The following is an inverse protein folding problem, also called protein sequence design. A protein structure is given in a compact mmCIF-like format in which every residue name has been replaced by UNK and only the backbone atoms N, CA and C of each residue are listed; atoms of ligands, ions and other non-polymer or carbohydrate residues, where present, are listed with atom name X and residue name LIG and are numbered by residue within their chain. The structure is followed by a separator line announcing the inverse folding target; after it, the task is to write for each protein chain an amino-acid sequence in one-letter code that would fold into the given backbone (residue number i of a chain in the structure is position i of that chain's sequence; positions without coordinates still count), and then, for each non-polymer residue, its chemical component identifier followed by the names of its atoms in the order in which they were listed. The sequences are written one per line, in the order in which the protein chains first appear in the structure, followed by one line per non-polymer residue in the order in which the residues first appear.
data_IF_494792695670
#
_entry.id   IF_494792695670
#
_cell.length_a   1.000
_cell.length_b   1.000
_cell.length_c   1.000
_cell.angle_alpha   90.00
_cell.angle_beta   90.00
_cell.angle_gamma   90.00
#
_symmetry.space_group_name_H-M   'P 1'
#
loop_
_entity.id
_entity.type
_entity.pdbx_description
1 polymer ?
#
# COMPACT_ATOMS: atom_id res chain seq x y z
N UNK A 1 4.77 12.58 3.49
CA UNK A 1 3.08 12.31 3.57
C UNK A 1 2.92 13.69 3.69
N UNK A 2 2.81 13.97 5.39
CA UNK A 2 1.80 14.91 5.81
C UNK A 2 2.86 16.78 4.77
N UNK A 3 3.87 16.49 4.69
CA UNK A 3 4.17 17.99 3.75
C UNK A 3 3.22 17.83 2.18
N UNK A 4 3.25 16.78 1.98
CA UNK A 4 2.38 16.83 0.57
C UNK A 4 1.20 17.32 1.23
N UNK A 5 0.45 16.56 2.48
CA UNK A 5 -1.07 16.31 2.36
C UNK A 5 -1.43 18.02 2.74
N UNK A 6 -0.22 19.00 3.22
CA UNK A 6 -0.36 20.22 4.05
C UNK A 6 -0.22 20.99 2.47
N UNK A 7 0.18 21.20 1.93
CA UNK A 7 0.68 21.60 0.82
C UNK A 7 -0.59 21.51 -0.47
N UNK A 8 -1.23 20.26 -0.64
CA UNK A 8 -2.50 20.22 -1.25
C UNK A 8 -3.55 20.92 -1.06
N UNK A 9 -3.61 20.52 0.47
CA UNK A 9 -4.64 21.66 1.51
C UNK A 9 -4.70 23.24 1.14
N UNK A 10 -3.50 23.76 0.72
CA UNK A 10 -3.03 25.06 0.70
C UNK A 10 -3.33 25.07 -1.05
N UNK A 11 -2.90 24.52 -1.85
CA UNK A 11 -3.43 24.78 -2.91
C UNK A 11 -4.83 24.66 -3.52
N UNK A 12 -5.24 23.70 -2.77
CA UNK A 12 -6.95 23.41 -2.80
C UNK A 12 -8.25 24.60 -2.03
N UNK A 13 -7.18 25.35 -1.65
CA UNK A 13 -8.02 26.66 -0.68
C UNK A 13 -8.88 26.02 0.60
N UNK A 14 -7.40 25.49 1.23
CA UNK A 14 -7.40 25.42 2.80
C UNK A 14 -8.78 23.89 3.17
N UNK A 15 -8.58 23.36 1.95
CA UNK A 15 -9.59 21.71 2.38
C UNK A 15 -8.95 21.18 3.49
N UNK A 16 -9.48 20.23 4.06
CA UNK A 16 -9.03 19.84 4.78
C UNK A 16 -8.75 18.02 4.25
N UNK A 17 -7.49 17.40 4.57
CA UNK A 17 -7.89 15.87 4.11
C UNK A 17 -7.40 14.94 5.06
N UNK A 18 -8.81 14.15 5.61
CA UNK A 18 -8.44 13.76 6.97
C UNK A 18 -7.66 11.97 6.33
N UNK A 19 -6.64 12.13 7.63
CA UNK A 19 -5.50 11.01 7.41
C UNK A 19 -5.79 9.95 8.39
N UNK A 20 -6.44 8.89 7.50
CA UNK A 20 -6.47 7.71 8.25
C UNK A 20 -5.21 6.43 8.36
N UNK A 21 -4.91 6.16 9.62
CA UNK A 21 -3.82 5.26 9.82
C UNK A 21 -4.28 4.09 10.24
N UNK A 22 -4.19 2.94 9.41
CA UNK A 22 -4.06 1.47 9.56
C UNK A 22 -2.89 1.47 10.25
N UNK A 23 -2.90 -0.11 11.52
CA UNK A 23 -2.00 0.10 12.11
C UNK A 23 -2.08 -1.81 12.69
N UNK A 24 -1.43 -2.57 13.10
CA UNK A 24 -1.78 -3.26 13.79
C UNK A 24 -1.40 -3.70 14.98
N UNK A 25 -2.13 -4.02 15.80
CA UNK A 25 -1.90 -4.78 17.42
C UNK A 25 0.10 -4.85 17.80
N UNK A 26 0.14 -4.55 16.56
CA UNK A 26 1.95 -4.95 17.01
C UNK A 26 2.74 -3.75 17.31
N UNK A 27 1.75 -2.60 16.30
CA UNK A 27 2.49 -1.10 15.49
C UNK A 27 2.27 -0.37 16.02
N UNK A 28 0.87 -0.46 17.17
CA UNK A 28 -0.30 0.66 17.12
C UNK A 28 0.90 1.83 18.28
N UNK A 29 0.63 1.16 19.40
CA UNK A 29 1.53 2.28 20.29
C UNK A 29 2.41 2.76 20.27
N UNK A 30 3.47 2.35 19.57
CA UNK A 30 4.43 2.73 18.95
C UNK A 30 4.45 3.96 17.66
N UNK A 31 3.82 3.96 17.07
CA UNK A 31 3.29 4.70 16.12
C UNK A 31 2.42 6.01 16.30
N UNK A 32 1.29 5.60 18.03
CA UNK A 32 0.86 6.75 18.24
C UNK A 32 1.93 7.20 18.79
N UNK A 33 2.51 7.06 19.91
CA UNK A 33 3.97 7.67 20.41
C UNK A 33 4.54 8.37 19.50
N UNK A 34 4.95 7.81 18.25
CA UNK A 34 6.30 8.36 17.59
C UNK A 34 5.19 9.86 16.95
N UNK A 35 4.11 10.05 16.93
CA UNK A 35 3.02 11.27 16.35
C UNK A 35 3.22 11.67 17.40
N UNK A 36 2.77 11.23 18.97
CA UNK A 36 2.60 12.71 20.05
C UNK A 36 3.82 13.21 20.12
N UNK A 37 5.09 12.41 19.97
CA UNK A 37 6.19 12.88 20.15
C UNK A 37 6.41 14.26 19.48
N UNK A 38 6.12 13.95 17.88
CA UNK A 38 6.31 14.67 17.19
C UNK A 38 5.25 15.71 16.67
N UNK A 39 4.62 16.21 17.70
CA UNK A 39 3.32 17.10 17.44
C UNK A 39 2.31 16.57 16.41
N UNK A 40 1.84 15.37 15.89
CA UNK A 40 1.66 15.18 14.72
C UNK A 40 1.82 16.00 13.32
N UNK A 41 3.21 15.82 13.57
CA UNK A 41 4.00 17.01 12.89
C UNK A 41 3.33 18.12 11.96
N UNK A 42 2.49 19.03 13.14
CA UNK A 42 1.77 20.21 12.71
C UNK A 42 0.27 19.78 11.92
N UNK A 43 -0.02 18.54 11.39
CA UNK A 43 -1.44 18.52 11.41
C UNK A 43 -2.22 18.20 12.58
N UNK A 44 -3.70 18.97 12.56
CA UNK A 44 -4.44 18.76 13.22
C UNK A 44 -4.73 17.02 13.98
N UNK A 45 -4.27 17.20 15.07
CA UNK A 45 -4.28 16.04 16.02
C UNK A 45 -6.60 15.12 15.88
N UNK A 46 -6.76 16.41 15.61
CA UNK A 46 -8.40 15.40 14.93
C UNK A 46 -8.39 15.29 13.73
N UNK A 47 -7.85 15.52 12.93
CA UNK A 47 -7.72 15.20 11.58
C UNK A 47 -6.86 14.15 11.10
N UNK A 48 -6.30 13.28 12.42
CA UNK A 48 -5.32 11.74 12.06
C UNK A 48 -5.98 11.03 13.05
N UNK A 49 -6.97 9.97 11.68
CA UNK A 49 -7.08 9.08 12.83
C UNK A 49 -6.55 7.72 13.09
N UNK A 50 -6.31 6.90 13.80
CA UNK A 50 -5.46 5.79 14.17
C UNK A 50 -6.39 4.52 14.63
N UNK A 51 -6.97 3.13 13.31
CA UNK A 51 -7.23 2.44 13.99
C UNK A 51 -6.28 1.01 13.30
N UNK A 52 -7.13 0.16 14.04
CA UNK A 52 -6.26 -1.40 14.04
C UNK A 52 -6.95 -2.36 13.26
N UNK A 53 -5.95 -3.06 12.34
CA UNK A 53 -6.78 -3.57 11.70
C UNK A 53 -6.70 -4.98 12.43
N UNK A 54 -7.24 -6.68 12.35
CA UNK A 54 -7.94 -7.20 13.06
C UNK A 54 -6.24 -8.52 12.91
N UNK A 55 -6.46 -9.76 13.60
CA UNK A 55 -5.66 -10.68 13.82
C UNK A 55 -6.39 -12.18 13.56
N UNK A 56 -5.72 -12.95 12.91
CA UNK A 56 -6.02 -14.74 12.58
C UNK A 56 -4.95 -15.25 13.44
N UNK A 57 -5.85 -16.23 13.81
CA UNK A 57 -5.09 -17.39 14.38
C UNK A 57 -3.99 -18.24 13.45
N UNK A 58 -2.59 -18.29 13.81
CA UNK A 58 -1.60 -19.06 12.84
C UNK A 58 -1.91 -20.50 13.17
N UNK A 59 -1.80 -21.39 12.32
CA UNK A 59 -2.17 -22.99 12.04
C UNK A 59 -0.68 -23.11 11.62
N UNK A 60 -1.22 -24.80 12.20
CA UNK A 60 -0.27 -25.75 11.71
C UNK A 60 -0.53 -26.44 10.46
N UNK A 61 0.55 -26.86 9.82
CA UNK A 61 0.31 -27.07 8.72
C UNK A 61 -0.50 -28.18 8.34
N UNK A 62 -1.62 -28.81 9.72
CA UNK A 62 -2.41 -29.56 9.46
C UNK A 62 -3.68 -29.04 9.65
N UNK A 63 -3.81 -27.64 9.73
CA UNK A 63 -4.83 -26.85 10.47
C UNK A 63 -4.81 -26.72 11.58
N UNK A 64 -4.37 -27.23 12.92
CA UNK A 64 -4.81 -26.62 14.11
C UNK A 64 -4.15 -25.17 14.57
N UNK A 65 -5.02 -24.58 15.51
CA UNK A 65 -4.16 -23.26 15.77
C UNK A 65 -3.05 -23.52 16.79
N UNK A 66 -2.01 -22.89 16.90
CA UNK A 66 -0.63 -22.69 17.44
C UNK A 66 -0.62 -21.96 18.63
N UNK A 67 -0.46 -22.12 19.16
CA UNK A 67 -0.07 -21.83 20.67
C UNK A 67 0.81 -20.95 20.93
N UNK A 68 0.86 -19.72 21.14
CA UNK A 68 2.81 -19.10 21.32
C UNK A 68 3.38 -19.17 22.88
N UNK A 69 2.21 -19.10 23.31
CA UNK A 69 2.91 -19.60 25.31
C UNK A 69 1.66 -20.15 25.93
N UNK A 70 1.64 -21.26 26.94
CA UNK A 70 0.48 -21.59 27.93
C UNK A 70 -0.32 -20.66 28.32
N UNK A 71 -1.49 -20.64 27.27
CA UNK A 71 -2.86 -19.78 27.32
C UNK A 71 -2.82 -18.88 26.50
N UNK A 72 -1.90 -18.75 25.55
CA UNK A 72 -2.14 -17.60 24.55
C UNK A 72 -2.06 -18.11 23.08
N UNK A 73 -2.61 -17.50 22.16
CA UNK A 73 -2.75 -18.06 20.86
C UNK A 73 -1.66 -17.03 20.00
N UNK A 74 -1.21 -18.23 19.33
CA UNK A 74 -0.36 -17.21 18.07
C UNK A 74 -1.06 -16.44 17.64
N UNK A 75 -1.14 -15.09 16.85
CA UNK A 75 -1.70 -14.97 15.98
C UNK A 75 -0.86 -13.72 15.51
N UNK A 76 -1.55 -13.48 14.27
CA UNK A 76 -1.01 -12.87 12.76
C UNK A 76 -1.65 -11.34 12.73
N UNK A 77 -1.37 -10.51 11.76
CA UNK A 77 -2.38 -9.58 11.04
C UNK A 77 -2.85 -10.48 10.12
N UNK A 78 -4.87 -9.43 9.72
CA UNK A 78 -5.35 -10.30 8.92
C UNK A 78 -4.81 -10.15 7.27
N UNK A 79 -3.54 -9.70 7.18
CA UNK A 79 -3.30 -8.96 5.95
C UNK A 79 -3.94 -7.72 5.69
N UNK A 80 -3.38 -6.78 4.72
CA UNK A 80 -3.37 -5.75 3.94
C UNK A 80 -5.03 -6.00 3.72
N UNK A 81 -5.91 -6.73 3.24
CA UNK A 81 -7.02 -6.80 2.90
C UNK A 81 -8.04 -6.67 4.17
N UNK A 82 -7.32 -7.24 5.44
CA UNK A 82 -8.30 -6.88 6.84
C UNK A 82 -8.48 -4.75 6.97
N UNK A 83 -8.60 -4.22 6.02
CA UNK A 83 -8.79 -3.06 6.03
C UNK A 83 -9.89 -2.25 6.07
N UNK A 84 -10.82 -3.64 5.35
CA UNK A 84 -12.01 -2.82 5.13
C UNK A 84 -13.08 -3.31 5.97
N UNK A 85 -12.88 -4.37 6.57
CA UNK A 85 -13.35 -4.97 8.48
C UNK A 85 -13.06 -3.87 9.44
N UNK A 86 -11.73 -3.68 9.24
CA UNK A 86 -11.44 -2.42 10.30
C UNK A 86 -11.88 -0.60 10.15
N UNK A 87 -12.34 -0.49 8.65
CA UNK A 87 -12.84 0.72 8.60
C UNK A 87 -14.29 0.49 9.22
N UNK A 88 -14.96 -0.27 8.49
CA UNK A 88 -16.17 -0.55 9.24
C UNK A 88 -15.96 -0.58 10.96
N UNK A 89 -15.55 -1.66 12.16
CA UNK A 89 -15.84 -1.76 12.98
C UNK A 89 -15.17 -0.66 13.73
N UNK A 90 -14.25 0.01 13.69
CA UNK A 90 -13.40 1.29 13.85
C UNK A 90 -14.55 2.32 14.25
N UNK A 91 -16.03 2.68 13.33
CA UNK A 91 -16.10 3.53 12.68
C UNK A 91 -15.31 4.92 11.98
N UNK A 92 -14.39 4.28 11.42
CA UNK A 92 -13.31 4.93 10.65
C UNK A 92 -14.74 5.62 9.16
N UNK A 93 -15.37 4.49 8.44
CA UNK A 93 -16.61 4.79 7.56
C UNK A 93 -16.83 4.96 7.61
N UNK A 94 -17.90 5.53 9.20
CA UNK A 94 -18.92 6.66 9.39
C UNK A 94 -18.30 7.60 9.65
N UNK A 95 -16.95 8.05 10.32
CA UNK A 95 -16.36 9.40 10.21
C UNK A 95 -16.55 10.17 8.92
N UNK A 96 -15.77 9.18 8.17
CA UNK A 96 -15.31 9.61 6.50
C UNK A 96 -16.74 10.40 5.98
N UNK A 97 -17.96 9.42 6.11
CA UNK A 97 -19.28 9.95 5.80
C UNK A 97 -19.97 11.21 6.44
N UNK A 98 -19.61 11.36 7.92
CA UNK A 98 -19.90 12.37 8.39
C UNK A 98 -19.05 13.51 8.30
N UNK A 99 -17.92 13.77 7.78
CA UNK A 99 -17.32 14.43 7.24
C UNK A 99 -17.12 15.03 5.80
N UNK A 100 -18.55 14.87 4.85
CA UNK A 100 -18.32 14.21 3.49
C UNK A 100 -17.71 13.94 2.75
N UNK A 101 -16.64 13.28 2.94
CA UNK A 101 -15.38 12.69 2.25
C UNK A 101 -16.45 12.04 1.07
N UNK A 102 -16.04 12.24 0.36
CA UNK A 102 -16.73 11.41 -1.34
C UNK A 102 -15.87 10.06 -1.64
N UNK A 103 -13.90 10.29 -1.84
CA UNK A 103 -13.47 9.36 -1.97
C UNK A 103 -12.35 9.30 -1.26
N UNK A 104 -11.61 8.39 -0.84
CA UNK A 104 -10.25 7.82 -0.28
C UNK A 104 -8.56 7.17 -1.40
N UNK A 105 -7.75 8.05 -1.09
CA UNK A 105 -6.84 7.28 -1.66
C UNK A 105 -5.99 6.61 -0.72
N UNK A 106 -5.76 5.32 -0.74
CA UNK A 106 -5.20 4.13 0.23
C UNK A 106 -3.55 3.74 -0.77
N UNK A 107 -2.61 4.07 0.47
CA UNK A 107 -1.57 3.77 0.20
C UNK A 107 -0.79 2.66 0.68
N UNK A 108 0.51 1.55 0.28
CA UNK A 108 1.41 1.20 1.32
C UNK A 108 1.99 2.53 1.97
N UNK A 109 2.78 2.35 3.35
CA UNK A 109 3.60 2.95 3.64
C UNK A 109 5.18 3.37 3.28
N UNK A 110 5.43 1.95 2.55
CA UNK A 110 6.88 1.90 2.41
C UNK A 110 7.20 2.78 1.28
N UNK A 111 6.21 2.79 0.73
CA UNK A 111 7.02 3.80 -0.89
C UNK A 111 7.14 5.42 -0.60
N UNK A 112 8.33 5.51 -0.51
CA UNK A 112 9.16 6.86 -0.21
C UNK A 112 8.85 8.30 -1.17
N UNK A 113 8.46 7.32 -2.67
CA UNK A 113 7.58 8.44 -3.65
C UNK A 113 6.12 9.03 -3.42
N UNK A 114 5.96 8.26 -2.72
CA UNK A 114 4.13 8.48 -2.65
C UNK A 114 3.82 9.80 -2.67
N UNK A 115 2.55 9.73 -3.76
CA UNK A 115 2.32 11.30 -3.99
C UNK A 115 0.58 11.47 -3.52
N UNK A 116 0.85 11.23 -1.81
CA UNK A 116 -0.86 11.32 -0.86
C UNK A 116 -1.78 12.26 -1.80
N UNK A 117 -2.72 11.79 -1.38
CA UNK A 117 -4.08 12.49 -2.55
C UNK A 117 -3.55 13.51 -3.82
N UNK A 118 -3.01 12.49 -4.91
CA UNK A 118 -2.82 13.09 -5.89
C UNK A 118 -3.70 13.36 -6.84
N UNK A 119 -3.99 14.75 -6.97
CA UNK A 119 -5.20 14.85 -7.30
C UNK A 119 -5.36 14.87 -9.06
N UNK A 120 -4.12 14.77 -9.85
CA UNK A 120 -4.10 13.87 -11.12
C UNK A 120 -5.17 12.69 -11.34
N UNK A 121 -4.37 12.00 -10.38
CA UNK A 121 -5.15 10.47 -10.63
C UNK A 121 -6.43 10.11 -9.63
N UNK A 122 -6.59 11.12 -8.70
CA UNK A 122 -8.01 11.19 -8.56
C UNK A 122 -9.09 12.16 -9.38
N UNK A 123 -8.70 13.05 -9.78
CA UNK A 123 -9.73 13.45 -11.44
C UNK A 123 -9.70 13.22 -12.01
N UNK A 124 -8.28 11.93 -12.52
CA UNK A 124 -8.78 11.00 -13.71
C UNK A 124 -9.66 9.79 -13.18
N UNK A 125 -9.99 9.41 -11.89
CA UNK A 125 -11.18 8.62 -11.56
C UNK A 125 -12.23 9.16 -11.36
N UNK A 126 -12.29 10.44 -11.08
CA UNK A 126 -13.73 11.18 -10.51
C UNK A 126 -13.93 11.43 -11.86
N UNK A 127 -14.35 12.20 -12.66
CA UNK A 127 -14.17 12.22 -14.32
C UNK A 127 -14.24 10.95 -15.30
N UNK A 128 -13.69 10.12 -15.01
CA UNK A 128 -14.27 8.52 -15.64
C UNK A 128 -15.29 8.38 -14.88
N UNK A 129 -15.83 8.57 -13.30
CA UNK A 129 -16.98 8.10 -12.97
C UNK A 129 -16.31 6.53 -12.18
N UNK A 130 -15.11 6.56 -11.84
CA UNK A 130 -14.65 5.15 -11.26
C UNK A 130 -15.16 4.92 -9.89
N UNK A 131 -15.53 4.02 -9.52
CA UNK A 131 -15.82 3.51 -7.98
C UNK A 131 -14.58 3.00 -7.63
N UNK A 132 -13.55 2.14 -7.65
CA UNK A 132 -12.61 1.98 -7.39
C UNK A 132 -11.36 1.79 -8.84
N UNK A 133 -9.60 2.53 -8.52
CA UNK A 133 -8.97 2.67 -9.25
C UNK A 133 -7.49 2.36 -8.57
N UNK A 134 -6.27 1.81 -9.65
CA UNK A 134 -5.19 1.58 -9.23
C UNK A 134 -4.49 2.36 -9.96
N UNK A 135 -3.06 3.04 -9.29
CA UNK A 135 -1.94 3.60 -9.58
C UNK A 135 -1.08 1.84 -10.56
N UNK A 136 -0.66 1.79 -11.50
CA UNK A 136 0.58 0.94 -11.80
C UNK A 136 1.76 1.57 -12.48
N UNK A 137 2.60 1.08 -12.35
CA UNK A 137 3.96 1.37 -13.11
C UNK A 137 4.48 0.03 -13.56
N UNK A 138 4.76 0.46 -15.41
CA UNK A 138 5.53 -0.90 -15.91
C UNK A 138 6.60 -1.16 -15.29
N UNK A 139 6.36 -2.87 -15.45
CA UNK A 139 7.00 -4.00 -14.96
C UNK A 139 8.51 -3.72 -15.70
N UNK A 140 9.62 -3.59 -14.73
CA UNK A 140 10.75 -3.95 -15.14
C UNK A 140 11.44 -4.82 -15.55
N UNK A 141 10.94 -5.85 -14.70
CA UNK A 141 11.09 -6.93 -16.13
C UNK A 141 10.36 -7.86 -15.78
N UNK A 142 10.37 -8.90 -16.92
CA UNK A 142 9.27 -10.33 -16.92
C UNK A 142 9.74 -11.06 -15.19
N UNK A 143 10.54 -10.82 -14.48
CA UNK A 143 11.07 -11.59 -13.17
C UNK A 143 10.65 -10.52 -11.99
N UNK A 144 10.54 -9.27 -11.71
CA UNK A 144 9.73 -8.71 -11.32
C UNK A 144 9.01 -9.24 -10.30
N UNK A 145 9.20 -9.43 -8.96
CA UNK A 145 8.08 -10.07 -7.85
C UNK A 145 7.41 -8.42 -7.75
N UNK A 146 6.50 -8.55 -8.75
CA UNK A 146 5.15 -7.64 -8.41
C UNK A 146 3.62 -8.26 -9.15
N UNK A 147 3.01 -7.78 -8.23
CA UNK A 147 1.72 -8.14 -8.73
C UNK A 147 0.76 -7.55 -10.17
N UNK A 148 0.41 -8.36 -10.89
CA UNK A 148 0.11 -7.27 -12.18
C UNK A 148 -1.40 -6.88 -12.32
N UNK A 149 -2.02 -6.13 -12.61
CA UNK A 149 -3.55 -5.57 -12.73
C UNK A 149 -4.08 -6.40 -13.78
N UNK A 150 -4.87 -7.21 -14.30
CA UNK A 150 -5.93 -7.79 -15.20
C UNK A 150 -7.10 -7.40 -15.08
N UNK A 151 -7.44 -7.74 -16.37
CA UNK A 151 -9.22 -7.79 -16.21
C UNK A 151 -9.78 -8.91 -15.23
N UNK A 152 -10.85 -9.01 -14.74
CA UNK A 152 -11.72 -9.93 -14.13
C UNK A 152 -12.51 -10.88 -15.17
N UNK A 153 -12.78 -11.86 -15.07
CA UNK A 153 -13.56 -12.98 -15.95
C UNK A 153 -15.00 -12.32 -15.60
N UNK A 154 -15.68 -11.65 -14.67
CA UNK A 154 -16.86 -11.35 -14.63
C UNK A 154 -16.84 -9.70 -14.71
N UNK A 155 -16.09 -9.08 -15.52
CA UNK A 155 -15.90 -7.50 -15.20
C UNK A 155 -14.75 -6.91 -13.85
N UNK A 156 -14.90 -5.73 -14.03
CA UNK A 156 -13.48 -5.12 -12.81
C UNK A 156 -12.25 -5.72 -13.67
N UNK A 157 -11.52 -5.77 -12.18
CA UNK A 157 -10.22 -5.94 -12.51
C UNK A 157 -9.79 -6.85 -11.03
N UNK A 158 -8.51 -7.45 -11.46
CA UNK A 158 -7.84 -8.40 -10.36
C UNK A 158 -6.84 -8.29 -10.45
N UNK A 159 -5.68 -8.42 -9.19
CA UNK A 159 -4.31 -8.80 -9.16
C UNK A 159 -3.88 -9.86 -9.31
N UNK A 160 -3.52 -10.36 -10.46
CA UNK A 160 -2.52 -11.68 -10.25
C UNK A 160 -0.90 -10.97 -9.47
N UNK A 161 -0.98 -12.47 -8.09
CA UNK A 161 0.35 -11.79 -7.76
C UNK A 161 1.37 -12.71 -8.73
N UNK A 162 2.84 -12.42 -8.53
CA UNK A 162 3.55 -12.80 -9.36
C UNK A 162 4.15 -14.00 -9.25
N UNK A 163 4.05 -15.03 -8.37
CA UNK A 163 3.81 -16.15 -7.79
C UNK A 163 2.83 -17.40 -8.41
N UNK A 164 1.72 -16.46 -8.95
CA UNK A 164 0.61 -17.41 -9.49
C UNK A 164 0.90 -17.31 -11.52
N UNK A 165 1.85 -17.00 -11.77
CA UNK A 165 1.99 -16.49 -12.84
C UNK A 165 2.88 -17.50 -13.58
N UNK A 166 2.63 -18.26 -14.98
CA UNK A 166 3.70 -19.02 -15.58
C UNK A 166 4.71 -18.52 -16.22
N UNK A 167 6.26 -18.35 -16.05
CA UNK A 167 6.90 -17.92 -16.63
C UNK A 167 6.84 -17.37 -17.60
N UNK A 168 6.27 -18.71 -18.45
CA UNK A 168 6.18 -18.53 -20.49
C UNK A 168 5.16 -17.07 -20.72
N UNK A 169 4.09 -16.70 -19.82
CA UNK A 169 2.98 -16.09 -19.90
C UNK A 169 3.82 -14.38 -18.85
N UNK A 170 4.85 -14.68 -18.12
CA UNK A 170 4.85 -13.70 -17.66
C UNK A 170 6.08 -12.85 -18.49
N UNK A 171 6.59 -13.49 -19.45
CA UNK A 171 7.57 -13.11 -20.19
C UNK A 171 7.17 -12.69 -21.70
N UNK A 172 5.75 -12.96 -21.56
CA UNK A 172 4.74 -12.63 -23.31
C UNK A 172 5.04 -11.28 -23.29
N UNK A 173 5.81 -10.83 -24.71
CA UNK A 173 5.56 -9.41 -25.42
C UNK A 173 5.24 -9.17 -26.15
N UNK A 174 4.25 -7.99 -26.57
CA UNK A 174 3.10 -7.26 -27.04
C UNK A 174 4.27 -7.12 -28.51
N UNK A 175 3.99 -7.78 -29.68
CA UNK A 175 5.19 -7.80 -30.76
C UNK A 175 4.76 -6.16 -31.31
N UNK A 176 3.88 -5.23 -31.10
CA UNK A 176 3.70 -3.96 -31.48
C UNK A 176 4.43 -3.13 -30.72
N UNK A 177 4.39 -3.17 -29.70
CA UNK A 177 4.83 -2.31 -28.23
C UNK A 177 6.42 -2.30 -28.01
N UNK A 178 6.75 -3.59 -28.36
CA UNK A 178 7.79 -3.79 -27.48
C UNK A 178 7.76 -4.30 -26.26
N UNK A 179 6.97 -3.98 -25.60
CA UNK A 179 6.31 -4.18 -24.44
C UNK A 179 6.29 -5.66 -23.35
N UNK A 180 6.17 -6.29 -22.04
CA UNK A 180 5.55 -7.12 -21.93
C UNK A 180 3.95 -6.74 -22.00
N UNK A 181 3.18 -8.38 -22.10
CA UNK A 181 1.82 -8.07 -22.13
C UNK A 181 1.19 -8.27 -20.85
N UNK A 182 1.74 -8.65 -19.57
CA UNK A 182 1.13 -8.32 -18.42
C UNK A 182 2.63 -7.13 -17.69
N UNK A 183 1.90 -5.85 -18.38
CA UNK A 183 3.02 -4.71 -17.84
C UNK A 183 3.03 -4.17 -16.59
N UNK A 184 1.08 -3.82 -16.16
CA UNK A 184 0.71 -3.16 -15.15
C UNK A 184 0.93 -3.44 -13.77
N UNK A 185 2.12 -3.26 -13.48
CA UNK A 185 2.79 -3.39 -11.89
C UNK A 185 2.09 -2.80 -11.03
N UNK A 186 1.04 -3.52 -10.06
CA UNK A 186 0.39 -3.09 -8.76
C UNK A 186 1.73 -2.27 -7.69
N UNK A 187 1.40 -1.05 -7.71
CA UNK A 187 1.87 -0.54 -6.67
C UNK A 187 1.49 -0.01 -5.43
N UNK A 188 0.43 -0.71 -4.67
CA UNK A 188 -0.32 -0.56 -3.77
C UNK A 188 -1.14 0.73 -3.52
N UNK A 189 -1.53 1.44 -4.61
CA UNK A 189 -1.90 3.22 -4.60
C UNK A 189 -3.33 2.90 -5.34
N UNK A 190 -4.42 2.65 -4.46
CA UNK A 190 -5.63 2.56 -4.61
C UNK A 190 -6.88 3.94 -4.62
N UNK A 191 -7.91 4.05 -5.79
CA UNK A 191 -8.55 4.80 -5.40
C UNK A 191 -10.21 4.38 -4.96
N UNK A 192 -10.65 5.15 -4.25
CA UNK A 192 -12.62 4.33 -3.78
C UNK A 192 -13.25 5.52 -3.88
N UNK A 193 -14.14 5.27 -4.20
CA UNK A 193 -15.65 5.82 -3.68
C UNK A 193 -16.04 5.29 -2.03
N UNK A 194 -16.34 5.92 -1.78
CA UNK A 194 -17.21 5.87 0.02
C UNK A 194 -18.21 4.99 -0.55
N UNK A 195 -19.22 4.83 -1.30
CA UNK A 195 -19.95 3.47 -1.42
C UNK A 195 -19.18 2.16 -2.16
N UNK A 196 -18.48 2.50 -2.67
CA UNK A 196 -17.18 1.15 -3.10
C UNK A 196 -16.93 0.38 -1.31
N UNK A 197 -16.28 1.40 -0.54
CA UNK A 197 -15.35 1.18 0.39
C UNK A 197 -16.70 0.49 1.43
N UNK A 198 -17.84 0.61 1.73
CA UNK A 198 -18.86 0.39 2.29
C UNK A 198 -19.20 -0.78 1.43
N UNK A 199 -19.41 -1.37 0.32
CA UNK A 199 -19.54 -2.21 0.01
C UNK A 199 -18.28 -3.75 0.05
N UNK A 200 -17.26 -2.97 -0.19
CA UNK A 200 -16.28 -3.82 -0.08
C UNK A 200 -16.18 -4.62 1.50
N UNK A 201 -16.28 -3.30 2.73
CA UNK A 201 -15.88 -3.85 3.69
C UNK A 201 -17.72 -4.93 4.43
N UNK A 202 -18.43 -5.63 3.18
CA UNK A 202 -19.40 -6.42 3.14
C UNK A 202 -19.06 -7.92 2.63
N UNK A 203 -18.10 -7.68 1.83
CA UNK A 203 -17.15 -8.68 0.86
C UNK A 203 -16.79 -9.98 1.68
N UNK A 204 -17.08 -10.97 1.39
CA UNK A 204 -16.09 -12.45 1.78
C UNK A 204 -15.01 -12.21 0.71
N UNK A 205 -14.04 -12.03 0.86
CA UNK A 205 -12.40 -11.91 0.21
C UNK A 205 -11.89 -13.31 0.90
N UNK A 206 -10.64 -13.88 -0.43
CA UNK A 206 -10.03 -15.09 0.02
C UNK A 206 -9.23 -15.04 1.32
N UNK A 207 -9.04 -16.07 1.37
CA UNK A 207 -7.51 -16.19 2.49
C UNK A 207 -6.87 -16.50 1.82
N UNK A 208 -5.59 -16.14 1.50
CA UNK A 208 -3.79 -16.59 1.12
C UNK A 208 -3.15 -17.12 2.12
N UNK A 209 -2.48 -17.79 1.96
CA UNK A 209 -1.93 -18.84 2.61
C UNK A 209 -0.46 -18.72 2.44
N UNK A 210 0.32 -18.35 3.52
CA UNK A 210 1.86 -17.83 4.07
C UNK A 210 1.96 -18.54 4.94
N UNK A 211 2.93 -19.65 3.93
CA UNK A 211 3.80 -20.54 4.73
C UNK A 211 5.17 -20.16 6.08
N UNK A 212 5.14 -19.96 7.53
CA UNK A 212 5.90 -19.24 7.98
C UNK A 212 6.30 -20.42 8.76
N UNK A 213 7.95 -19.77 9.34
CA UNK A 213 8.47 -20.39 10.53
C UNK A 213 7.69 -19.64 12.02
N UNK A 214 6.81 -20.08 12.45
CA UNK A 214 5.57 -19.33 13.75
C UNK A 214 6.40 -20.34 15.10
N UNK A 215 6.65 -19.21 16.19
CA UNK A 215 7.57 -19.81 17.76
C UNK A 215 5.93 -20.44 17.64
N UNK A 216 5.72 -21.80 19.00
CA UNK A 216 4.45 -22.29 19.63
C UNK A 216 5.70 -23.00 20.70
N UNK A 217 4.49 -23.44 21.30
CA UNK A 217 4.60 -24.62 22.37
C UNK A 217 4.66 -25.90 22.08
N UNK A 218 5.86 -26.11 22.44
CA UNK A 218 5.40 -27.68 22.19
C UNK A 218 4.79 -29.13 22.92
N UNK A 219 4.35 -30.38 23.00
CA UNK A 219 3.99 -31.17 24.05
C UNK A 219 4.33 -31.35 25.36
N UNK A 220 5.91 -30.71 25.64
CA UNK A 220 6.17 -30.37 27.32
C UNK A 220 5.89 -29.32 27.45
N UNK A 221 5.12 -28.19 26.67
CA UNK A 221 4.77 -26.90 27.45
C UNK A 221 5.76 -25.72 27.07
N UNK A 222 6.70 -26.26 26.48
CA UNK A 222 7.98 -24.80 26.25
C UNK A 222 7.60 -24.78 24.59
N UNK A 223 8.17 -22.77 24.89
CA UNK A 223 8.13 -22.02 23.76
C UNK A 223 9.52 -22.77 22.49
N UNK A 224 9.23 -23.37 21.28
CA UNK A 224 10.18 -23.47 19.85
C UNK A 224 9.88 -22.91 19.61
N UNK A 225 11.31 -22.21 18.66
CA UNK A 225 11.56 -21.12 17.84
C UNK A 225 12.09 -22.71 16.35
N UNK A 226 11.16 -22.62 15.57
CA UNK A 226 11.25 -24.00 14.58
C UNK A 226 12.21 -23.71 13.52
N UNK A 227 12.74 -24.52 12.35
CA UNK A 227 14.08 -23.64 11.74
C UNK A 227 14.14 -23.89 10.41
N UNK A 228 12.55 -24.82 9.96
CA UNK A 228 11.56 -24.91 9.20
C UNK A 228 10.41 -24.54 9.06
N UNK A 229 9.62 -24.07 7.95
CA UNK A 229 8.15 -23.69 7.96
C UNK A 229 7.20 -24.76 8.69
N UNK A 230 6.59 -24.66 9.71
CA UNK A 230 5.77 -25.23 10.70
C UNK A 230 4.01 -25.04 10.81
N UNK A 231 4.32 -23.63 10.44
CA UNK A 231 2.63 -23.38 9.92
C UNK A 231 2.42 -22.44 9.14
N UNK A 232 1.20 -21.87 8.88
CA UNK A 232 0.64 -21.06 7.77
C UNK A 232 0.09 -19.82 8.65
N UNK A 233 -0.29 -18.83 7.92
CA UNK A 233 -0.83 -17.43 8.52
C UNK A 233 -1.70 -17.23 7.13
N UNK A 234 -2.95 -16.57 7.40
CA UNK A 234 -3.80 -16.23 6.35
C UNK A 234 -3.80 -14.94 6.59
N UNK A 235 -3.70 -14.30 5.12
CA UNK A 235 -3.52 -12.67 4.85
C UNK A 235 -5.20 -12.69 3.84
N UNK A 236 -5.71 -11.50 3.72
CA UNK A 236 -6.31 -11.09 2.63
C UNK A 236 -5.68 -9.87 2.41
N UNK A 237 -5.99 -9.66 1.03
CA UNK A 237 -5.64 -8.94 -0.09
C UNK A 237 -6.33 -7.49 -0.57
N UNK A 238 -5.48 -6.26 -0.14
CA UNK A 238 -6.46 -5.08 0.09
C UNK A 238 -7.30 -4.96 -1.52
N UNK A 239 -6.74 -5.49 -2.55
CA UNK A 239 -7.17 -5.78 -4.16
C UNK A 239 -8.02 -6.70 -4.03
N UNK A 240 -8.60 -7.81 -3.35
CA UNK A 240 -9.35 -8.65 -3.60
C UNK A 240 -10.64 -8.43 -3.50
N UNK A 241 -11.11 -6.86 -3.45
CA UNK A 241 -12.25 -6.21 -3.64
C UNK A 241 -12.51 -5.54 -5.30
N UNK A 242 -11.11 -5.72 -6.25
CA UNK A 242 -11.35 -5.00 -7.37
C UNK A 242 -12.70 -5.79 -8.20
N UNK A 243 -12.17 -7.12 -8.03
CA UNK A 243 -13.29 -7.78 -9.45
C UNK A 243 -14.78 -7.12 -9.11
N UNK A 244 -14.91 -6.49 -7.84
CA UNK A 244 -16.27 -6.23 -7.37
C UNK A 244 -16.85 -4.59 -7.75
N UNK A 245 -15.47 -4.00 -8.55
CA UNK A 245 -15.66 -2.71 -9.04
C UNK A 245 -16.49 -2.70 -10.86
N UNK A 246 -17.64 -1.13 -10.27
CA UNK A 246 -18.29 -1.48 -11.37
C UNK A 246 -18.02 -0.69 -12.64
N UNK A 247 -17.08 0.39 -11.91
CA UNK A 247 -16.18 0.91 -13.36
C UNK A 247 -14.50 1.20 -12.70
N UNK A 248 -13.37 0.19 -12.92
CA UNK A 248 -12.25 0.27 -12.69
C UNK A 248 -11.06 0.70 -13.42
N UNK A 249 -10.74 1.41 -12.91
CA UNK A 249 -9.32 2.34 -13.70
C UNK A 249 -8.04 2.17 -13.16
N UNK A 250 -7.12 1.94 -14.09
CA UNK A 250 -5.90 2.53 -14.31
C UNK A 250 -5.34 3.35 -14.78
N UNK A 251 -4.92 3.84 -13.34
CA UNK A 251 -3.68 5.24 -13.73
C UNK A 251 -2.21 4.42 -13.71
N UNK A 252 -1.38 4.44 -14.93
CA UNK A 252 0.02 4.50 -15.38
C UNK A 252 0.33 5.84 -15.21
N UNK A 253 2.02 5.28 -14.32
CA UNK A 253 2.94 6.51 -13.52
C UNK A 253 4.29 6.12 -14.00
N UNK A 254 4.89 6.97 -14.10
CA UNK A 254 6.41 6.58 -13.80
C UNK A 254 7.22 6.85 -12.82
N UNK A 255 7.66 5.00 -12.94
CA UNK A 255 7.92 4.71 -11.64
C UNK A 255 9.19 5.91 -11.06
N UNK A 256 10.15 5.97 -11.73
CA UNK A 256 10.89 7.33 -11.02
C UNK A 256 10.77 8.24 -10.24
N UNK A 257 9.12 9.14 -10.37
CA UNK A 257 8.44 9.58 -10.08
C UNK A 257 7.75 9.66 -8.41
N UNK A 258 7.13 8.32 -8.41
CA UNK A 258 5.59 7.50 -8.00
C UNK A 258 6.29 6.43 -7.26
N UNK A 259 7.33 5.85 -7.34
CA UNK A 259 7.42 3.93 -6.99
C UNK A 259 8.72 3.76 -6.41
N UNK A 260 9.08 4.29 -5.05
CA UNK A 260 10.17 4.08 -4.75
C UNK A 260 10.22 3.20 -3.09
N UNK A 261 9.61 1.63 -3.23
CA UNK A 261 9.75 1.25 -2.20
C UNK A 261 10.74 0.85 -1.29
N UNK A 262 10.45 0.28 -0.20
CA UNK A 262 11.74 0.09 0.97
C UNK A 262 11.34 -1.08 1.62
N UNK A 263 11.58 -2.43 1.22
CA UNK A 263 11.46 -3.76 1.50
C UNK A 263 12.44 -4.09 2.50
N UNK A 264 13.67 -3.88 1.59
CA UNK A 264 15.03 -4.65 2.07
C UNK A 264 15.96 -3.89 3.01
N UNK A 265 17.03 -4.07 3.61
CA UNK A 265 17.74 -2.82 4.97
C UNK A 265 18.54 -2.38 3.63
N UNK A 266 19.32 -1.67 4.76
CA UNK A 266 20.14 -0.25 4.17
C UNK A 266 21.53 -1.29 3.16
N UNK A 267 22.28 -0.33 2.27
CA UNK A 267 23.08 -1.43 1.29
C UNK A 267 22.68 -2.81 0.49
N UNK A 268 20.85 -2.96 0.89
CA UNK A 268 20.66 -3.69 -0.07
C UNK A 268 20.39 -2.83 -1.39
N UNK A 269 20.60 -3.60 -2.67
CA UNK A 269 20.89 -3.36 -4.44
C UNK A 269 19.52 -3.20 -5.06
N UNK A 270 18.32 -3.03 -4.18
CA UNK A 270 16.86 -2.73 -4.71
C UNK A 270 16.06 -2.96 -3.60
N UNK A 271 15.15 -1.67 -3.44
CA UNK A 271 13.98 -1.32 -2.57
C UNK A 271 14.40 -1.36 -0.96
N UNK A 272 15.89 -0.90 -1.44
CA UNK A 272 16.42 -0.19 0.38
C UNK A 272 16.18 1.08 0.70
N UNK A 273 16.57 1.66 1.73
CA UNK A 273 16.34 2.87 1.72
C UNK A 273 17.25 4.24 1.21
N UNK A 274 19.00 3.21 1.02
CA UNK A 274 20.00 3.96 0.00
C UNK A 274 19.24 3.89 -0.95
N UNK A 275 18.29 3.18 -2.12
CA UNK A 275 17.86 3.22 -3.05
C UNK A 275 16.41 4.45 -3.09
N UNK A 276 15.54 4.43 -2.12
CA UNK A 276 14.80 5.40 -2.13
C UNK A 276 15.10 6.24 -2.22
N UNK A 277 16.25 7.20 -1.30
CA UNK A 277 16.86 8.22 -0.94
C UNK A 277 17.52 8.77 -2.27
N UNK A 278 18.33 7.71 -2.87
CA UNK A 278 18.52 7.91 -4.48
C UNK A 278 17.45 8.50 -5.57
N UNK A 279 16.48 7.66 -5.43
CA UNK A 279 15.39 8.06 -6.56
C UNK A 279 14.99 9.67 -5.73
N UNK A 280 14.26 9.95 -4.86
CA UNK A 280 14.05 11.12 -3.98
C UNK A 280 14.95 12.55 -4.22
N UNK A 281 16.09 12.06 -4.28
CA UNK A 281 17.22 13.29 -4.61
C UNK A 281 17.42 13.32 -6.13
N UNK A 282 17.32 12.43 -6.83
CA UNK A 282 17.47 12.46 -8.61
C UNK A 282 15.95 13.19 -8.91
N UNK A 283 14.43 13.34 -8.16
CA UNK A 283 13.33 13.31 -8.28
C UNK A 283 13.52 14.79 -8.21
N UNK A 284 13.82 15.05 -7.30
CA UNK A 284 14.31 17.02 -6.85
C UNK A 284 15.13 17.17 -7.53
N UNK A 285 16.29 16.51 -8.34
CA UNK A 285 17.35 17.16 -9.42
C UNK A 285 16.36 17.46 -10.33
N UNK A 286 15.76 16.59 -11.08
CA UNK A 286 15.07 16.86 -11.87
C UNK A 286 13.51 17.99 -12.33
N UNK A 287 13.04 18.11 -10.95
CA UNK A 287 12.45 19.19 -10.65
C UNK A 287 13.55 20.57 -10.82
N UNK A 288 13.88 20.68 -10.07
CA UNK A 288 14.58 21.79 -10.38
C UNK A 288 15.14 22.56 -11.73
N UNK A 289 15.92 21.17 -12.43
CA UNK A 289 16.61 21.61 -13.70
C UNK A 289 15.24 22.05 -14.40
N UNK A 290 13.84 21.17 -14.81
CA UNK A 290 12.79 21.85 -14.90
C UNK A 290 12.22 23.14 -14.98
N UNK A 291 12.23 23.38 -13.85
CA UNK A 291 11.90 24.82 -13.32
C UNK A 291 13.27 25.60 -13.69
N UNK A 292 13.92 25.45 -14.28
CA UNK A 292 15.55 26.40 -15.33
C UNK A 292 17.05 26.83 -14.31
N UNK A 293 16.43 25.57 -13.01
CA UNK A 293 17.77 26.23 -12.41
C UNK A 293 18.88 24.80 -12.95
N UNK A 294 20.40 25.65 -12.37
CA UNK A 294 21.69 24.74 -12.87
C UNK A 294 21.86 23.93 -12.16
N UNK A 295 22.37 22.94 -12.40
CA UNK A 295 22.99 21.72 -11.66
C UNK A 295 24.19 21.16 -12.03
N UNK A 296 25.58 21.69 -11.64
CA UNK A 296 26.66 21.73 -11.64
C UNK A 296 27.47 20.35 -11.99
N UNK A 297 28.05 19.46 -12.74
CA UNK A 297 28.59 18.01 -13.13
C UNK A 297 28.36 17.16 -11.89
N UNK A 298 29.29 17.81 -10.43
CA UNK A 298 29.10 17.18 -9.51
C UNK A 298 28.20 17.32 -8.12
N UNK A 299 26.74 18.41 -8.80
CA UNK A 299 25.85 17.95 -7.53
C UNK A 299 25.39 16.47 -8.16
N UNK A 300 25.23 15.93 -6.94
CA UNK A 300 24.57 14.61 -6.65
C UNK A 300 23.45 14.64 -6.92
N UNK A 301 22.15 14.82 -5.88
CA UNK A 301 21.22 15.07 -6.02
C UNK A 301 20.06 15.91 -5.13
N UNK A 302 19.30 17.27 -5.22
CA UNK A 302 18.52 17.89 -4.70
C UNK A 302 17.40 17.24 -3.20
N UNK A 303 17.29 17.61 -2.43
CA UNK A 303 15.84 17.33 -1.94
C UNK A 303 15.39 18.67 -2.19
N UNK A 304 14.06 18.30 -2.39
CA UNK A 304 12.83 19.11 -2.61
C UNK A 304 12.02 19.29 -1.54
N UNK A 305 11.54 20.10 -0.06
CA UNK A 305 11.13 19.63 0.23
C UNK A 305 9.32 19.57 -0.12
N UNK A 306 8.72 19.04 0.38
CA UNK A 306 7.50 18.91 -0.62
C UNK A 306 6.11 20.38 0.10
N UNK A 307 6.48 21.20 0.89
CA UNK A 307 5.75 22.71 1.46
C UNK A 307 6.26 23.33 0.13
N UNK A 308 7.56 23.08 -0.39
CA UNK A 308 8.18 23.97 -1.64
C UNK A 308 7.49 23.67 -3.00
N UNK A 309 7.30 22.38 -3.15
CA UNK A 309 6.68 21.54 -4.59
C UNK A 309 6.17 20.26 -3.91
N UNK A 310 4.84 19.99 -4.64
CA UNK A 310 4.14 18.82 -4.31
C UNK A 310 4.83 17.72 -5.15
N UNK A 311 4.53 18.40 -6.38
CA UNK A 311 5.49 17.91 -7.75
C UNK A 311 6.46 18.69 -8.33
#
# INVERSE_FOLDING_TARGET
MRLRITRLSGLGGGGVCPWYVMTSPMTDGATRDFFEQNSYFGVDKADVVFFEQGTLPCLSMGGDVLMEAQGKVATAPDGNGGIYRALAESGCLADMKKRGVKYVHASSVDNALVLPCDPLFLGCCVESGADCGAKVCPKASAEEAVGVICKAPGGGARVVEYSEIPEDVSAEVDPSTGELVLNAGNICNHFYSIEFLEAAAKLPTPYHIAKKKIAFVNDKGETETPTANNGVKLEQFIFDCFPHSKKFVCGEVLREEEFGPVKNAPGAPTDSPDTAKALLLALGKKYALEAGGLAPPELGGVEVSPLVSYR
#
